data_IF_805941714014
#
_entry.id   IF_805941714014
#
_cell.length_a   1.000
_cell.length_b   1.000
_cell.length_c   1.000
_cell.angle_alpha   90.00
_cell.angle_beta   90.00
_cell.angle_gamma   90.00
#
_symmetry.space_group_name_H-M   'P 1'
#
loop_
_entity.id
_entity.type
_entity.pdbx_description
1 polymer ?
#
# COMPACT_ATOMS: atom_id res chain seq x y z
N UNK A 1 -14.37 7.75 -28.03
CA UNK A 1 -15.15 7.57 -26.80
C UNK A 1 -15.26 6.80 -26.12
N UNK A 2 -14.55 6.43 -24.66
CA UNK A 2 -14.89 4.93 -24.56
C UNK A 2 -15.98 5.63 -22.86
N UNK A 3 -16.98 4.75 -23.08
CA UNK A 3 -18.23 5.19 -22.21
C UNK A 3 -18.38 4.30 -20.64
N UNK A 4 -18.35 5.35 -19.31
CA UNK A 4 -18.39 4.63 -18.55
C UNK A 4 -17.47 3.81 -17.41
N UNK A 5 -16.67 4.39 -16.89
CA UNK A 5 -15.65 3.53 -15.71
C UNK A 5 -15.09 2.47 -15.72
N UNK A 6 -14.42 2.41 -17.08
CA UNK A 6 -14.14 1.02 -16.85
C UNK A 6 -12.45 1.29 -15.92
N UNK A 7 -12.63 0.74 -14.84
CA UNK A 7 -11.23 0.75 -14.21
C UNK A 7 -10.37 -0.41 -14.90
N UNK A 8 -9.02 0.53 -15.30
CA UNK A 8 -8.12 -0.36 -15.38
C UNK A 8 -7.18 -1.11 -14.09
N UNK A 9 -7.65 -2.48 -14.14
CA UNK A 9 -7.10 -3.36 -12.95
C UNK A 9 -6.00 -3.56 -13.39
N UNK A 10 -4.29 -3.63 -13.18
CA UNK A 10 -2.96 -4.16 -13.43
C UNK A 10 -2.85 -5.15 -12.63
N UNK A 11 -2.43 -6.43 -13.09
CA UNK A 11 -2.20 -7.63 -12.73
C UNK A 11 -0.44 -7.38 -12.32
N UNK A 12 -0.23 -7.41 -11.03
CA UNK A 12 1.22 -7.36 -9.96
C UNK A 12 1.27 -8.74 -9.53
N UNK A 13 0.85 -9.90 -10.39
CA UNK A 13 1.23 -11.28 -9.07
C UNK A 13 2.67 -11.58 -9.45
N UNK A 14 2.95 -11.40 -10.94
CA UNK A 14 4.32 -11.59 -11.29
C UNK A 14 5.45 -10.78 -9.89
N UNK A 15 4.74 -9.99 -9.53
CA UNK A 15 5.88 -8.64 -8.75
C UNK A 15 5.62 -9.05 -7.07
N UNK A 16 6.72 -8.88 -6.15
CA UNK A 16 6.34 -8.98 -4.84
C UNK A 16 6.49 -7.47 -4.26
N UNK A 17 7.58 -6.55 -4.63
CA UNK A 17 7.69 -5.38 -3.89
C UNK A 17 7.03 -3.86 -5.19
N UNK A 18 7.12 -2.95 -4.00
CA UNK A 18 7.04 -1.96 -4.41
C UNK A 18 8.26 -0.86 -4.63
N UNK A 19 8.83 -0.02 -5.31
CA UNK A 19 9.85 0.34 -5.21
C UNK A 19 9.31 1.74 -5.71
N UNK A 20 9.56 2.74 -4.87
CA UNK A 20 9.25 4.05 -5.26
C UNK A 20 10.74 5.38 -4.80
N UNK A 21 11.20 6.43 -5.77
CA UNK A 21 12.21 7.18 -5.47
C UNK A 21 11.34 7.89 -4.98
N UNK A 22 11.30 8.58 -3.77
CA UNK A 22 10.75 9.71 -3.35
C UNK A 22 11.63 11.19 -2.51
N UNK A 23 10.95 12.16 -2.73
CA UNK A 23 11.77 13.07 -1.48
C UNK A 23 10.67 13.96 -1.00
N UNK A 24 11.00 13.95 0.56
CA UNK A 24 9.86 14.42 0.95
C UNK A 24 10.33 15.37 1.86
N UNK A 25 9.36 16.25 2.51
CA UNK A 25 9.69 17.22 3.67
C UNK A 25 9.88 16.92 5.07
N UNK A 26 10.17 15.40 5.54
CA UNK A 26 10.08 14.92 6.34
C UNK A 26 8.80 14.52 7.59
N UNK A 27 7.60 14.57 6.69
CA UNK A 27 7.04 14.03 7.31
C UNK A 27 6.33 12.32 7.20
N UNK A 28 5.88 11.86 8.02
CA UNK A 28 5.02 10.43 7.61
C UNK A 28 3.90 10.71 6.66
N UNK A 29 4.13 9.89 5.85
CA UNK A 29 3.11 9.51 4.46
C UNK A 29 2.61 8.30 4.68
N UNK A 30 1.42 7.90 4.25
CA UNK A 30 0.77 6.57 4.17
C UNK A 30 0.42 6.59 2.60
N UNK A 31 1.07 5.44 1.92
CA UNK A 31 0.94 4.95 0.93
C UNK A 31 -0.09 3.90 0.88
N UNK A 32 -1.51 3.74 0.21
CA UNK A 32 -2.36 3.19 -0.05
C UNK A 32 -2.87 2.51 -0.71
N UNK A 33 -3.29 1.36 -1.64
CA UNK A 33 -3.05 0.62 -2.39
C UNK A 33 -4.89 0.40 -1.95
N UNK A 34 -5.70 0.56 -3.35
CA UNK A 34 -6.86 0.16 -3.16
C UNK A 34 -7.13 -1.19 -4.41
N UNK A 35 -7.03 -2.46 -4.21
CA UNK A 35 -7.64 -3.64 -5.09
C UNK A 35 -9.06 -3.24 -5.62
N UNK A 36 -9.26 -3.76 -6.60
CA UNK A 36 -11.36 -3.84 -6.66
C UNK A 36 -11.31 -5.30 -6.59
N UNK A 37 -12.40 -5.81 -5.41
CA UNK A 37 -13.22 -6.81 -4.88
C UNK A 37 -14.45 -7.03 -5.99
N UNK A 38 -14.42 -8.00 -6.01
CA UNK A 38 -15.96 -8.95 -6.83
C UNK A 38 -16.58 -8.68 -6.09
N UNK A 39 -16.89 -8.84 -4.41
CA UNK A 39 -18.04 -8.41 -3.70
C UNK A 39 -17.89 -7.07 -3.19
N UNK A 40 -19.30 -6.43 -3.49
CA UNK A 40 -19.58 -4.85 -2.71
C UNK A 40 -19.02 -4.82 -1.97
N UNK A 41 -18.96 -5.41 -0.40
CA UNK A 41 -18.75 -5.92 0.52
C UNK A 41 -17.17 -5.13 1.28
N UNK A 42 -16.40 -5.66 -0.16
CA UNK A 42 -15.03 -5.37 0.14
C UNK A 42 -14.10 -4.10 -1.03
N UNK A 43 -15.33 -3.72 -1.25
CA UNK A 43 -15.02 -2.48 -1.94
C UNK A 43 -14.53 -1.25 -1.67
N UNK A 44 -14.28 -1.45 0.15
CA UNK A 44 -13.85 -0.05 1.13
C UNK A 44 -12.29 -0.87 1.38
N UNK A 45 -11.88 -2.43 1.26
CA UNK A 45 -10.45 -2.41 1.66
C UNK A 45 -9.16 -1.47 1.36
N UNK A 46 -8.57 -1.12 1.69
CA UNK A 46 -7.22 -0.37 1.75
C UNK A 46 -5.96 -0.92 2.49
N UNK A 47 -5.13 -1.37 1.39
CA UNK A 47 -3.51 -1.79 1.96
C UNK A 47 -2.56 -0.44 2.18
N UNK A 48 -2.17 -0.30 3.37
CA UNK A 48 -1.97 0.46 3.83
C UNK A 48 -0.58 0.40 4.05
N UNK A 49 0.36 1.20 4.22
CA UNK A 49 1.88 1.73 4.37
C UNK A 49 2.35 2.48 5.04
N UNK A 50 2.96 3.06 6.21
CA UNK A 50 3.62 4.20 6.62
C UNK A 50 4.96 4.64 6.31
N UNK A 51 5.00 5.04 5.26
CA UNK A 51 6.34 5.85 4.68
C UNK A 51 6.71 7.14 5.56
N UNK A 52 7.98 7.03 5.87
CA UNK A 52 8.73 8.19 6.55
C UNK A 52 9.54 8.79 5.70
N UNK A 53 9.71 10.03 5.66
CA UNK A 53 10.66 10.62 5.25
C UNK A 53 11.56 11.11 5.29
N UNK A 54 12.70 11.43 5.55
CA UNK A 54 13.96 12.32 6.05
C UNK A 54 14.30 13.36 5.94
N UNK A 55 13.15 14.60 5.14
CA UNK A 55 13.16 15.72 5.05
C UNK A 55 14.37 16.05 4.68
N UNK A 56 14.97 16.78 3.39
CA UNK A 56 15.66 17.05 2.97
C UNK A 56 15.86 17.12 1.65
N UNK A 57 16.88 17.95 1.22
CA UNK A 57 16.90 18.48 -0.59
C UNK A 57 17.19 16.88 -1.32
N UNK A 58 17.68 15.63 -0.57
CA UNK A 58 18.20 13.98 -0.63
C UNK A 58 16.96 13.32 -1.52
N UNK A 59 17.01 12.91 -2.38
CA UNK A 59 16.17 11.41 -2.98
C UNK A 59 16.25 10.60 -2.38
N UNK A 60 14.92 9.38 -1.93
CA UNK A 60 15.36 8.45 -1.24
C UNK A 60 14.91 7.42 -1.97
N UNK A 61 15.16 6.25 -2.17
CA UNK A 61 14.86 4.96 -2.83
C UNK A 61 14.41 4.11 -1.48
N UNK A 62 13.15 3.74 -1.76
CA UNK A 62 12.24 2.94 -0.51
C UNK A 62 11.73 1.78 -1.41
N UNK A 63 12.13 0.65 -0.98
CA UNK A 63 11.33 -0.73 -1.30
C UNK A 63 10.77 -1.14 -0.48
N UNK A 64 9.18 -1.87 -0.61
CA UNK A 64 8.58 -1.93 0.42
C UNK A 64 7.92 -2.92 -0.42
N UNK A 65 7.90 -4.58 0.36
CA UNK A 65 7.66 -5.47 -0.02
C UNK A 65 5.86 -5.42 0.29
N UNK A 66 4.74 -5.52 -0.52
CA UNK A 66 3.65 -5.92 -0.71
C UNK A 66 3.16 -6.44 0.93
N UNK A 67 3.85 -7.51 1.33
CA UNK A 67 3.40 -8.30 2.42
C UNK A 67 3.44 -7.58 3.50
N UNK A 68 4.16 -6.48 3.88
CA UNK A 68 4.09 -5.01 4.91
C UNK A 68 3.06 -4.18 5.02
N UNK A 69 2.07 -4.19 3.92
CA UNK A 69 1.15 -4.11 3.91
C UNK A 69 0.02 -4.18 4.68
N UNK A 70 -0.39 -3.13 5.51
CA UNK A 70 -1.61 -3.44 6.54
C UNK A 70 -2.87 -3.36 5.98
N UNK A 71 -3.96 -4.24 5.99
CA UNK A 71 -5.53 -4.23 5.51
C UNK A 71 -6.28 -3.32 6.36
N UNK A 72 -6.49 -2.55 5.72
CA UNK A 72 -7.82 -1.45 6.43
C UNK A 72 -9.28 -1.26 5.72
N UNK A 73 -10.06 -1.30 6.22
CA UNK A 73 -11.31 -1.12 5.90
C UNK A 73 -12.11 0.10 6.31
N UNK A 74 -12.63 1.45 5.69
CA UNK A 74 -13.06 2.58 6.30
C UNK A 74 -12.72 3.23 7.81
N UNK A 75 -10.93 3.16 7.45
CA UNK A 75 -10.27 3.59 8.17
C UNK A 75 -9.92 2.95 9.52
N UNK A 76 -10.37 1.59 9.58
CA UNK A 76 -9.91 0.57 10.76
C UNK A 76 -9.44 -0.50 10.27
N UNK A 77 -8.40 -0.61 11.19
CA UNK A 77 -7.19 -1.29 10.83
C UNK A 77 -8.16 -3.48 11.01
N UNK A 78 -8.41 -3.89 9.87
CA UNK A 78 -8.68 -4.75 10.07
C UNK A 78 -7.97 -6.11 11.12
N UNK A 79 -8.74 -6.99 11.39
CA UNK A 79 -8.07 -8.01 12.90
C UNK A 79 -7.56 -9.01 11.96
N UNK A 80 -8.36 -9.36 11.26
CA UNK A 80 -8.22 -10.61 10.09
C UNK A 80 -7.32 -10.03 9.18
N UNK A 81 -6.04 -9.71 8.71
CA UNK A 81 -5.36 -9.35 7.82
C UNK A 81 -5.06 -10.36 6.77
N UNK A 82 -4.98 -10.28 5.32
CA UNK A 82 -5.04 -10.74 4.29
C UNK A 82 -3.92 -10.21 3.59
N UNK A 83 -3.59 -11.06 2.36
CA UNK A 83 -2.00 -10.65 1.67
C UNK A 83 -2.60 -9.32 0.59
N UNK A 84 -2.11 -9.16 0.29
CA UNK A 84 -3.11 -7.93 -1.02
C UNK A 84 -2.92 -8.83 -2.09
N UNK A 85 -4.38 -8.18 -2.99
CA UNK A 85 -4.70 -8.67 -3.95
C UNK A 85 -3.87 -8.13 -5.14
N UNK A 86 -2.94 -8.99 -5.61
CA UNK A 86 -2.20 -8.42 -6.45
C UNK A 86 -2.77 -8.63 -7.76
N UNK A 87 -3.50 -9.33 -8.45
CA UNK A 87 -4.10 -9.51 -9.57
C UNK A 87 -5.00 -8.58 -10.14
N UNK A 88 -5.49 -7.47 -9.35
CA UNK A 88 -6.72 -6.49 -9.41
C UNK A 88 -6.61 -5.19 -8.86
N UNK A 89 -5.30 -4.63 -8.86
CA UNK A 89 -4.47 -3.48 -7.89
C UNK A 89 -5.10 -2.60 -9.34
N UNK A 90 -5.70 -1.46 -8.47
CA UNK A 90 -6.69 -0.56 -9.55
C UNK A 90 -6.22 0.54 -9.09
N UNK A 91 -5.60 1.46 -7.97
CA UNK A 91 -5.07 2.57 -7.73
C UNK A 91 -4.30 2.52 -6.06
N UNK A 92 -2.94 3.59 -6.60
CA UNK A 92 -2.21 3.89 -5.54
C UNK A 92 -2.21 5.52 -5.37
N UNK A 93 -2.72 5.58 -3.79
CA UNK A 93 -2.66 6.94 -2.72
C UNK A 93 -2.19 6.82 -2.19
N UNK A 94 -1.27 8.65 -2.07
CA UNK A 94 -0.99 8.82 -1.00
C UNK A 94 -1.36 9.71 0.10
N UNK A 95 -1.16 9.54 1.20
CA UNK A 95 -2.04 10.73 2.46
C UNK A 95 -1.33 10.67 3.02
N UNK A 96 -0.98 12.64 3.65
CA UNK A 96 -0.58 12.70 5.05
C UNK A 96 -0.82 11.90 6.18
N UNK A 97 0.04 11.20 6.54
CA UNK A 97 -0.31 10.49 7.86
C UNK A 97 -0.28 11.06 9.02
N UNK A 98 -0.25 12.30 9.03
CA UNK A 98 0.32 13.55 10.20
C UNK A 98 -1.07 14.57 10.60
N UNK A 99 -1.14 14.94 11.72
CA UNK A 99 -2.49 16.04 11.95
C UNK A 99 -1.94 17.60 12.39
N UNK A 100 -0.71 17.35 11.67
CA UNK A 100 -0.03 18.99 11.66
C UNK A 100 -0.56 19.68 10.74
N UNK A 101 -1.04 21.03 11.09
CA UNK A 101 -1.02 22.01 10.24
C UNK A 101 -0.20 22.55 9.46
N UNK A 102 0.04 22.71 8.11
CA UNK A 102 0.99 23.19 7.58
C UNK A 102 1.62 22.54 5.64
N UNK A 103 2.56 23.59 5.39
CA UNK A 103 2.84 23.15 4.00
C UNK A 103 3.35 21.98 4.18
N UNK A 104 2.90 21.04 3.00
CA UNK A 104 3.03 19.55 2.78
C UNK A 104 3.81 19.48 1.17
N UNK A 105 5.25 19.06 1.01
CA UNK A 105 5.58 18.43 -0.08
C UNK A 105 6.12 17.05 -0.34
N UNK A 106 5.68 16.67 -1.36
CA UNK A 106 6.09 15.20 -1.53
C UNK A 106 6.58 15.60 -2.89
N UNK A 107 7.79 14.74 -3.76
CA UNK A 107 7.93 14.85 -4.83
C UNK A 107 8.22 13.52 -5.17
N UNK A 108 7.49 12.92 -6.44
CA UNK A 108 8.22 11.85 -6.83
C UNK A 108 8.58 11.54 -8.42
N UNK A 109 9.70 10.93 -8.17
CA UNK A 109 11.07 10.81 -9.61
C UNK A 109 10.36 9.32 -10.16
N UNK A 110 10.20 8.32 -9.72
CA UNK A 110 9.15 6.93 -10.41
C UNK A 110 8.44 6.34 -9.06
N UNK A 111 7.66 5.40 -9.92
CA UNK A 111 6.75 4.56 -8.94
C UNK A 111 6.68 3.20 -9.24
N UNK A 112 7.60 2.19 -9.53
CA UNK A 112 7.94 0.97 -10.02
C UNK A 112 7.30 -0.19 -9.11
N UNK A 113 7.10 -1.47 -9.83
CA UNK A 113 7.16 -2.68 -9.70
C UNK A 113 8.24 -3.71 -9.45
N UNK A 114 8.65 -4.60 -8.38
CA UNK A 114 10.15 -5.28 -8.88
C UNK A 114 9.78 -6.50 -7.88
N UNK A 115 10.33 -7.47 -8.78
CA UNK A 115 10.06 -8.94 -8.27
C UNK A 115 11.71 -9.13 -7.40
N UNK A 116 11.31 -8.37 -6.04
CA UNK A 116 13.27 -9.21 -5.56
C UNK A 116 13.22 -10.89 -4.83
N UNK A 117 13.72 -11.37 -5.44
CA UNK A 117 13.63 -13.16 -5.40
C UNK A 117 14.73 -13.47 -4.15
N UNK A 118 15.34 -12.44 -3.10
CA UNK A 118 15.25 -12.72 -2.07
C UNK A 118 14.44 -12.59 -0.60
N UNK A 119 13.13 -11.49 -1.10
CA UNK A 119 11.90 -11.55 -0.45
C UNK A 119 10.83 -12.75 -0.45
N UNK A 120 11.29 -13.79 0.22
CA UNK A 120 10.30 -15.16 0.43
C UNK A 120 9.27 -15.09 1.11
N UNK A 121 8.76 -13.92 1.69
CA UNK A 121 7.21 -13.47 2.64
C UNK A 121 6.48 -13.02 2.04
N UNK A 122 5.62 -14.23 2.09
CA UNK A 122 4.09 -13.82 1.54
C UNK A 122 3.09 -13.14 2.82
N UNK A 123 3.36 -13.45 3.94
CA UNK A 123 2.73 -12.31 5.00
C UNK A 123 3.69 -11.78 5.95
N UNK A 124 3.78 -10.94 6.88
CA UNK A 124 4.33 -10.20 7.99
C UNK A 124 3.80 -10.56 8.67
N UNK A 125 2.54 -10.78 8.86
CA UNK A 125 1.72 -10.32 10.10
C UNK A 125 1.10 -11.26 10.62
N UNK A 126 1.13 -11.18 12.07
CA UNK A 126 0.96 -12.89 12.93
C UNK A 126 -0.80 -13.12 12.75
N UNK A 127 -1.16 -14.32 11.95
CA UNK A 127 -2.28 -14.46 12.51
C UNK A 127 -2.66 -15.38 13.84
N UNK A 128 -2.76 -14.57 14.52
CA UNK A 128 -3.78 -15.18 16.05
C UNK A 128 -5.02 -15.93 15.86
N UNK A 129 -4.78 -17.45 16.36
CA UNK A 129 -5.41 -18.46 16.45
C UNK A 129 -6.24 -17.44 17.65
N UNK A 130 -7.78 -17.51 17.30
CA UNK A 130 -8.47 -16.47 18.52
C UNK A 130 -8.71 -18.45 19.04
N UNK A 131 -8.87 -18.17 20.54
CA UNK A 131 -9.10 -19.40 20.83
C UNK A 131 -8.40 -20.88 20.55
N UNK A 132 -7.29 -21.67 21.08
CA UNK A 132 -7.16 -23.22 22.28
C UNK A 132 -8.82 -23.10 22.44
N UNK A 133 -9.56 -24.46 21.64
CA UNK A 133 -10.55 -24.84 22.28
C UNK A 133 -10.77 -25.06 23.75
N UNK A 134 -11.74 -24.57 24.00
CA UNK A 134 -13.05 -24.33 25.40
C UNK A 134 -13.68 -26.00 25.37
#
# INVERSE_FOLDING_TARGET
>A
MSSFQRKKNFDWSSFNTLHLRVRGDGRPWMINISSESYFAHQKDDIYSYFLYTRGGPYWQDVKIPFSKFFLTHRGRVQDEQHCLWLDKVSTIGFTLGDKADGCFQLEVDFIGVCKDYAHTEEFAYESYKRNPNV
#
